data_IF_950346250269
#
_entry.id   IF_950346250269
#
_cell.length_a   1.000
_cell.length_b   1.000
_cell.length_c   1.000
_cell.angle_alpha   90.00
_cell.angle_beta   90.00
_cell.angle_gamma   90.00
#
_symmetry.space_group_name_H-M   'P 1'
#
loop_
_entity.id
_entity.type
_entity.pdbx_description
1 polymer ?
#
# COMPACT_ATOMS: atom_id res chain seq x y z
N UNK A 1 37.22 -44.06 -56.71
CA UNK A 1 37.64 -43.14 -56.03
C UNK A 1 36.58 -42.75 -55.24
N UNK A 2 35.63 -43.75 -54.77
CA UNK A 2 34.39 -43.16 -53.91
C UNK A 2 34.77 -43.59 -52.40
N UNK A 3 35.96 -44.08 -51.72
CA UNK A 3 36.12 -44.11 -50.47
C UNK A 3 36.33 -43.15 -49.46
N UNK A 4 36.82 -42.17 -50.21
CA UNK A 4 37.26 -41.32 -49.60
C UNK A 4 36.41 -39.74 -49.22
N UNK A 5 35.33 -39.96 -49.91
CA UNK A 5 33.84 -38.88 -49.87
C UNK A 5 33.04 -39.34 -48.40
N UNK A 6 32.64 -40.65 -48.59
CA UNK A 6 32.12 -41.43 -47.66
C UNK A 6 32.77 -41.60 -45.69
N UNK A 7 34.10 -41.53 -45.84
CA UNK A 7 34.84 -40.99 -44.55
C UNK A 7 34.88 -39.76 -44.08
N UNK A 8 35.27 -38.87 -44.98
CA UNK A 8 34.72 -37.72 -45.18
C UNK A 8 33.57 -36.85 -44.66
N UNK A 9 32.50 -37.25 -44.86
CA UNK A 9 30.78 -37.21 -44.74
C UNK A 9 31.02 -37.95 -43.39
N UNK A 10 31.25 -39.00 -42.74
CA UNK A 10 31.03 -39.56 -41.76
C UNK A 10 31.91 -38.50 -40.13
N UNK A 11 33.22 -38.53 -40.79
CA UNK A 11 33.88 -37.04 -40.02
C UNK A 11 32.91 -35.71 -39.62
N UNK A 12 32.17 -35.36 -40.65
CA UNK A 12 31.50 -33.86 -40.11
C UNK A 12 30.29 -34.49 -39.85
N UNK A 13 29.39 -35.49 -39.89
CA UNK A 13 28.32 -36.26 -39.16
C UNK A 13 29.04 -35.72 -37.46
N UNK A 14 30.37 -36.41 -37.82
CA UNK A 14 30.39 -36.51 -35.95
C UNK A 14 30.69 -35.45 -35.54
N UNK A 15 31.62 -34.46 -36.26
CA UNK A 15 31.72 -32.89 -35.82
C UNK A 15 30.68 -32.09 -35.45
N UNK A 16 29.33 -32.40 -36.06
CA UNK A 16 28.18 -31.51 -35.99
C UNK A 16 27.57 -32.31 -35.02
N UNK A 17 27.72 -33.68 -34.93
CA UNK A 17 26.71 -34.37 -33.41
C UNK A 17 27.63 -33.97 -32.13
N UNK A 18 28.77 -33.65 -32.37
CA UNK A 18 29.58 -33.23 -31.23
C UNK A 18 29.50 -31.58 -30.34
N UNK A 19 29.27 -31.06 -31.70
CA UNK A 19 29.00 -29.33 -31.90
C UNK A 19 27.26 -29.22 -30.95
N UNK A 20 26.23 -29.96 -31.83
CA UNK A 20 25.28 -30.07 -31.18
C UNK A 20 24.97 -30.12 -29.74
N UNK A 21 26.09 -31.75 -29.37
CA UNK A 21 25.96 -31.97 -27.76
C UNK A 21 26.51 -30.63 -26.83
N UNK A 22 27.80 -30.09 -27.53
CA UNK A 22 28.34 -28.83 -26.72
C UNK A 22 27.56 -27.50 -26.82
N UNK A 23 25.98 -27.46 -27.88
CA UNK A 23 25.42 -26.61 -27.56
C UNK A 23 24.54 -26.87 -26.70
N UNK A 24 23.85 -28.20 -26.60
CA UNK A 24 23.11 -28.46 -26.00
C UNK A 24 23.59 -28.68 -24.73
N UNK A 25 24.52 -28.60 -23.78
CA UNK A 25 25.27 -28.44 -22.65
C UNK A 25 25.49 -27.20 -22.05
N UNK A 26 25.74 -26.30 -23.56
CA UNK A 26 25.84 -24.72 -23.14
C UNK A 26 24.56 -24.25 -22.70
N UNK A 27 23.46 -24.58 -23.10
CA UNK A 27 21.93 -24.15 -22.57
C UNK A 27 21.60 -24.62 -21.69
N UNK A 28 21.81 -26.02 -21.35
CA UNK A 28 21.71 -26.90 -19.99
C UNK A 28 22.25 -26.09 -18.84
N UNK A 29 23.57 -25.61 -19.23
CA UNK A 29 24.72 -24.94 -18.13
C UNK A 29 24.02 -23.43 -17.83
N UNK A 30 23.70 -22.58 -19.26
CA UNK A 30 22.96 -21.64 -18.72
C UNK A 30 21.74 -21.17 -18.62
N UNK A 31 20.94 -22.59 -18.37
CA UNK A 31 19.13 -22.62 -17.90
C UNK A 31 19.66 -22.83 -16.59
N UNK A 32 20.85 -23.51 -16.22
CA UNK A 32 21.11 -24.20 -14.78
C UNK A 32 21.54 -22.60 -14.11
N UNK A 33 22.37 -22.09 -14.10
CA UNK A 33 22.93 -20.68 -13.80
C UNK A 33 21.91 -19.74 -14.04
N UNK A 34 20.99 -19.49 -14.56
CA UNK A 34 20.00 -18.10 -15.14
C UNK A 34 19.13 -18.91 -13.68
N UNK A 35 18.46 -20.21 -13.67
CA UNK A 35 17.48 -20.74 -12.44
C UNK A 35 17.94 -21.16 -11.34
N UNK A 36 19.07 -20.35 -10.87
CA UNK A 36 19.57 -19.99 -9.80
C UNK A 36 19.80 -18.15 -8.84
N UNK A 37 19.63 -17.49 -10.43
CA UNK A 37 19.09 -16.09 -10.15
C UNK A 37 18.13 -15.62 -9.27
N UNK A 38 17.11 -16.50 -9.35
CA UNK A 38 15.83 -16.75 -8.68
C UNK A 38 15.64 -16.10 -7.11
N UNK A 39 16.77 -17.18 -6.53
CA UNK A 39 17.17 -16.81 -4.84
C UNK A 39 17.87 -14.93 -4.64
N UNK A 40 16.95 -14.95 -3.63
CA UNK A 40 17.68 -13.44 -2.91
C UNK A 40 19.03 -13.85 -2.28
N UNK A 41 19.67 -13.11 -2.63
CA UNK A 41 21.26 -13.27 -2.02
C UNK A 41 21.42 -13.27 -0.50
N UNK A 42 22.19 -13.72 0.23
CA UNK A 42 22.29 -13.93 1.61
C UNK A 42 22.31 -12.57 2.16
N UNK A 43 22.70 -11.37 1.35
CA UNK A 43 22.88 -10.06 1.96
C UNK A 43 21.15 -9.44 1.82
N UNK A 44 20.67 -9.72 0.39
CA UNK A 44 19.09 -9.15 0.87
C UNK A 44 18.26 -10.38 1.70
N UNK A 45 18.36 -11.11 1.94
CA UNK A 45 17.69 -11.96 3.20
C UNK A 45 18.38 -11.39 4.60
N UNK A 46 19.32 -11.02 4.59
CA UNK A 46 19.73 -10.31 5.58
C UNK A 46 18.94 -8.96 6.07
N UNK A 47 19.05 -8.25 4.73
CA UNK A 47 17.98 -6.90 5.17
C UNK A 47 16.79 -6.82 4.82
N UNK A 48 15.87 -8.54 4.68
CA UNK A 48 14.20 -9.25 4.97
C UNK A 48 14.40 -8.77 5.93
N UNK A 49 15.12 -9.67 6.61
CA UNK A 49 15.19 -9.55 8.59
C UNK A 49 15.27 -8.18 9.24
N UNK A 50 15.50 -7.35 9.05
CA UNK A 50 16.35 -6.08 9.29
C UNK A 50 14.60 -4.87 9.04
N UNK A 51 14.52 -5.40 7.59
CA UNK A 51 12.84 -5.05 7.24
C UNK A 51 11.94 -5.17 8.21
N UNK A 52 11.72 -6.38 8.60
CA UNK A 52 10.67 -7.06 9.11
C UNK A 52 10.94 -6.65 10.20
N UNK A 53 12.06 -6.51 10.99
CA UNK A 53 12.26 -5.47 12.59
C UNK A 53 11.57 -4.62 12.58
N UNK A 54 12.10 -3.23 11.39
CA UNK A 54 11.14 -1.74 11.38
C UNK A 54 9.80 -2.10 11.40
N UNK A 55 9.37 -3.29 10.33
CA UNK A 55 7.63 -3.12 10.28
C UNK A 55 7.04 -3.80 11.60
N UNK A 56 8.06 -4.32 12.57
CA UNK A 56 6.83 -4.65 13.89
C UNK A 56 7.14 -3.67 14.44
N UNK A 57 8.40 -2.60 14.12
CA UNK A 57 8.31 -1.02 14.90
C UNK A 57 6.91 -0.23 14.88
N UNK A 58 6.54 -0.58 13.73
CA UNK A 58 5.68 0.16 12.97
C UNK A 58 4.49 -0.05 13.46
N UNK A 59 4.44 -1.60 13.14
CA UNK A 59 3.03 -2.59 14.10
C UNK A 59 2.48 -2.06 14.88
N UNK A 60 3.74 -2.11 16.48
CA UNK A 60 3.60 -1.77 18.01
C UNK A 60 3.35 -0.26 18.11
N UNK A 61 4.07 1.04 17.27
CA UNK A 61 3.19 2.09 16.96
C UNK A 61 2.07 2.43 16.76
N UNK A 62 1.13 2.05 15.38
CA UNK A 62 -0.20 1.73 15.32
C UNK A 62 -0.85 0.69 16.15
N UNK A 63 -0.64 0.16 17.04
CA UNK A 63 -1.27 -0.54 17.93
C UNK A 63 -1.63 0.49 18.93
N UNK A 64 -0.11 1.50 19.50
CA UNK A 64 -0.27 2.21 20.72
C UNK A 64 -0.97 3.05 20.42
N UNK A 65 -1.23 3.97 18.90
CA UNK A 65 -2.06 4.68 18.95
C UNK A 65 -3.51 4.39 18.44
N UNK A 66 -3.79 3.04 18.12
CA UNK A 66 -5.57 2.36 17.55
C UNK A 66 -6.23 1.82 19.26
N UNK A 67 -5.54 1.58 20.36
CA UNK A 67 -5.92 1.60 21.38
C UNK A 67 -7.02 2.67 22.21
N UNK A 68 -7.32 4.17 21.30
CA UNK A 68 -8.28 4.79 21.66
C UNK A 68 -9.65 4.56 21.08
N UNK A 69 -10.64 4.86 22.00
CA UNK A 69 -12.12 4.71 21.59
C UNK A 69 -12.33 5.58 20.32
N UNK A 70 -11.51 6.84 19.80
CA UNK A 70 -12.09 7.64 18.58
C UNK A 70 -11.32 7.31 16.98
N UNK A 71 -11.29 7.71 15.91
CA UNK A 71 -10.71 7.78 14.83
C UNK A 71 -9.18 8.18 14.90
N UNK A 72 -9.42 9.13 14.84
CA UNK A 72 -8.72 10.25 14.38
C UNK A 72 -8.31 10.89 16.12
N UNK A 73 -6.82 10.98 15.65
CA UNK A 73 -6.02 11.79 16.43
C UNK A 73 -5.34 13.31 15.97
N UNK A 74 -4.81 14.20 16.77
CA UNK A 74 -4.52 15.20 16.28
C UNK A 74 -2.84 14.91 15.58
N UNK A 75 -3.12 15.77 13.60
CA UNK A 75 -2.19 15.30 13.15
C UNK A 75 -0.42 14.70 13.82
N UNK A 76 0.04 15.84 14.61
CA UNK A 76 0.85 15.59 15.61
C UNK A 76 1.62 14.22 15.88
N UNK A 77 0.70 13.30 16.39
CA UNK A 77 0.36 12.44 17.31
C UNK A 77 0.58 11.57 16.08
N UNK A 78 0.60 11.49 14.94
CA UNK A 78 1.12 11.06 13.88
C UNK A 78 2.70 10.52 13.08
N UNK A 79 3.19 11.68 13.43
CA UNK A 79 4.73 12.46 13.11
C UNK A 79 5.33 10.86 12.96
N UNK A 80 5.57 10.39 14.51
CA UNK A 80 6.20 9.30 14.54
C UNK A 80 5.91 7.76 13.63
N UNK A 81 4.43 7.70 14.03
CA UNK A 81 4.59 6.83 12.88
C UNK A 81 4.39 6.76 11.31
N UNK A 82 4.25 8.11 10.53
CA UNK A 82 4.89 8.57 9.24
C UNK A 82 6.44 7.97 9.22
N UNK A 83 7.00 8.47 9.97
CA UNK A 83 8.50 8.96 9.87
C UNK A 83 9.02 7.15 10.16
N UNK A 84 8.33 5.91 10.98
CA UNK A 84 8.29 4.53 10.99
C UNK A 84 7.78 3.72 9.79
N UNK A 85 6.76 4.03 9.02
CA UNK A 85 6.28 4.05 7.49
C UNK A 85 7.66 4.22 6.88
N UNK A 86 8.32 5.56 6.34
CA UNK A 86 9.34 5.95 5.52
C UNK A 86 9.78 4.83 5.77
N UNK A 87 10.66 4.97 7.00
CA UNK A 87 11.93 4.11 7.34
C UNK A 87 12.26 2.77 6.90
N UNK A 88 10.28 2.26 6.76
CA UNK A 88 10.30 0.79 6.21
C UNK A 88 9.92 0.64 5.17
N UNK A 89 9.51 1.58 4.56
CA UNK A 89 9.09 1.81 3.09
C UNK A 89 11.14 1.96 2.40
N UNK A 90 12.00 2.92 2.97
CA UNK A 90 12.71 2.67 2.59
C UNK A 90 14.09 1.45 2.61
N UNK A 91 13.47 1.06 3.81
CA UNK A 91 14.13 -0.24 4.05
C UNK A 91 13.88 -1.54 2.85
N UNK A 92 12.57 -1.90 2.51
CA UNK A 92 12.15 -2.95 1.09
C UNK A 92 12.82 -2.36 0.43
N UNK A 93 12.47 -0.69 -0.50
CA UNK A 93 13.54 -0.39 -1.72
C UNK A 93 14.72 -0.92 -2.04
N UNK A 94 15.52 -1.32 -0.55
CA UNK A 94 16.81 -1.99 -1.09
C UNK A 94 16.62 -3.57 -1.03
N UNK A 95 15.66 -4.00 -1.22
CA UNK A 95 15.35 -5.23 -2.05
C UNK A 95 14.93 -5.80 -2.99
N UNK A 96 16.13 -6.28 -3.50
CA UNK A 96 15.90 -6.09 -5.22
C UNK A 96 15.55 -7.49 -6.13
N UNK A 97 15.63 -8.29 -5.61
CA UNK A 97 15.50 -9.85 -5.74
C UNK A 97 13.73 -9.50 -6.48
N UNK A 98 13.45 -10.76 -7.36
CA UNK A 98 12.53 -10.79 -7.70
C UNK A 98 11.17 -11.38 -6.69
N UNK A 99 11.65 -12.77 -6.04
CA UNK A 99 11.40 -13.27 -5.10
C UNK A 99 11.04 -12.20 -3.84
N UNK A 100 11.93 -11.60 -3.47
CA UNK A 100 11.94 -10.02 -2.77
C UNK A 100 11.00 -8.98 -2.73
N UNK A 101 10.77 -8.75 -3.83
CA UNK A 101 9.60 -7.32 -4.79
C UNK A 101 8.42 -8.29 -3.76
N UNK A 102 8.06 -9.38 -4.55
CA UNK A 102 6.49 -10.10 -4.34
C UNK A 102 6.13 -9.68 -2.64
N UNK A 103 7.26 -10.41 -1.68
CA UNK A 103 7.31 -10.23 -0.68
C UNK A 103 7.14 -9.05 -0.03
N UNK A 104 7.93 -8.05 -0.30
CA UNK A 104 7.68 -5.85 -0.51
C UNK A 104 6.12 -6.06 -0.41
N UNK A 105 5.60 -6.25 -1.81
CA UNK A 105 4.40 -5.92 -2.57
C UNK A 105 2.92 -6.58 -1.09
N UNK A 106 3.52 -7.40 -1.37
CA UNK A 106 2.82 -8.63 0.02
C UNK A 106 2.98 -7.85 1.45
N UNK A 107 3.99 -7.18 1.87
CA UNK A 107 4.08 -6.95 3.29
C UNK A 107 3.79 -5.44 3.55
N UNK A 108 3.86 -4.69 2.74
CA UNK A 108 3.62 -2.97 2.17
C UNK A 108 2.29 -3.11 1.45
N UNK A 109 1.58 -4.11 0.91
CA UNK A 109 0.05 -3.93 1.08
C UNK A 109 -0.76 -4.17 2.04
N UNK A 110 -0.19 -4.92 3.19
CA UNK A 110 -0.69 -4.88 4.76
C UNK A 110 -0.74 -3.44 5.38
N UNK A 111 0.09 -2.45 4.73
CA UNK A 111 0.06 -1.07 5.39
C UNK A 111 -0.42 -0.07 5.25
N UNK A 112 -2.04 -0.19 4.39
CA UNK A 112 -2.28 0.98 3.46
C UNK A 112 -2.63 2.27 4.35
N UNK A 113 -2.36 2.18 5.48
CA UNK A 113 -2.44 2.94 6.58
C UNK A 113 -1.25 4.20 6.34
N UNK A 114 -0.38 3.85 5.93
CA UNK A 114 0.78 4.33 5.66
C UNK A 114 0.59 6.14 4.60
N UNK A 115 0.23 6.12 3.61
CA UNK A 115 -0.47 6.62 3.01
C UNK A 115 -1.87 7.86 3.64
N UNK A 116 -2.65 7.51 4.20
CA UNK A 116 -3.26 8.10 4.82
C UNK A 116 -2.76 9.22 6.18
N UNK A 117 -1.78 8.46 7.18
CA UNK A 117 -1.24 8.94 7.61
C UNK A 117 -0.37 9.91 7.14
N UNK A 118 0.71 9.74 6.37
CA UNK A 118 1.66 10.72 5.62
C UNK A 118 0.53 12.00 5.58
N UNK A 119 -0.05 11.88 4.61
CA UNK A 119 -1.18 12.89 4.07
C UNK A 119 -2.20 13.62 5.21
N UNK A 120 -2.36 12.95 5.96
CA UNK A 120 -2.79 13.41 7.34
C UNK A 120 -2.04 14.60 7.95
N UNK A 121 -0.74 14.40 8.20
CA UNK A 121 0.08 14.94 9.00
C UNK A 121 0.97 15.99 7.97
N UNK A 122 0.72 16.03 6.80
CA UNK A 122 1.44 16.64 5.58
C UNK A 122 0.27 17.92 5.07
N UNK A 123 -0.11 17.43 3.90
CA UNK A 123 -0.90 18.35 3.79
C UNK A 123 -2.47 18.33 4.28
N UNK A 124 -2.74 17.61 4.61
CA UNK A 124 -4.00 18.28 5.41
C UNK A 124 -4.15 18.46 6.64
N UNK A 125 -2.96 18.47 7.26
CA UNK A 125 -2.64 18.45 8.56
C UNK A 125 -3.15 20.19 9.14
N UNK A 126 -3.22 21.49 8.61
CA UNK A 126 -4.07 22.98 8.60
C UNK A 126 -5.44 22.01 8.94
N UNK A 127 -6.10 21.85 7.64
CA UNK A 127 -7.76 21.41 7.66
C UNK A 127 -7.89 20.49 8.89
N UNK A 128 -7.00 19.79 9.48
CA UNK A 128 -7.29 18.62 10.46
C UNK A 128 -7.75 19.69 11.73
N UNK A 129 -6.39 20.55 11.75
CA UNK A 129 -6.70 20.99 13.51
C UNK A 129 -7.71 22.34 13.41
N UNK A 130 -8.16 22.66 11.99
CA UNK A 130 -9.50 23.48 11.98
C UNK A 130 -10.63 22.39 12.56
N UNK A 131 -10.83 21.29 11.71
CA UNK A 131 -12.13 20.62 11.83
C UNK A 131 -11.88 19.86 13.84
N UNK A 132 -10.90 19.48 14.00
CA UNK A 132 -10.34 19.90 15.30
C UNK A 132 -11.06 20.77 16.35
N UNK A 133 -11.10 22.00 15.86
CA UNK A 133 -11.56 23.13 16.72
C UNK A 133 -13.35 23.41 16.77
N UNK A 134 -14.21 22.69 15.59
CA UNK A 134 -15.46 22.58 15.16
C UNK A 134 -16.07 21.60 15.62
N UNK A 135 -15.30 20.63 16.71
CA UNK A 135 -15.58 19.36 17.44
C UNK A 135 -17.09 19.45 18.26
N UNK A 136 -17.01 20.41 18.82
CA UNK A 136 -18.08 21.03 19.60
C UNK A 136 -19.47 21.37 18.89
N UNK A 137 -19.66 21.67 17.73
CA UNK A 137 -20.63 22.47 16.84
C UNK A 137 -21.20 21.56 15.90
N UNK A 138 -20.37 20.41 15.28
CA UNK A 138 -20.59 19.09 14.52
C UNK A 138 -19.88 17.86 14.76
N UNK A 139 -21.33 16.92 15.06
CA UNK A 139 -21.60 16.18 15.56
C UNK A 139 -20.55 14.35 15.15
N UNK A 140 -20.61 14.69 13.67
CA UNK A 140 -19.83 13.92 12.78
C UNK A 140 -18.05 14.18 13.04
N UNK A 141 -17.86 15.47 13.28
CA UNK A 141 -16.33 15.59 13.77
C UNK A 141 -15.78 15.39 15.43
N UNK A 142 -16.91 15.53 16.42
CA UNK A 142 -17.12 15.17 17.71
C UNK A 142 -17.01 13.50 17.55
N UNK A 143 -17.52 12.77 16.47
CA UNK A 143 -17.49 11.52 16.66
C UNK A 143 -16.18 11.05 15.81
N UNK A 144 -15.29 11.95 14.96
CA UNK A 144 -14.12 11.39 14.62
C UNK A 144 -13.01 11.72 15.39
N UNK A 145 -12.82 13.07 16.45
CA UNK A 145 -11.83 13.31 16.86
C UNK A 145 -11.82 12.70 18.42
N UNK A 146 -13.17 12.56 19.06
CA UNK A 146 -13.60 12.78 20.19
C UNK A 146 -13.87 11.14 20.65
N UNK A 147 -12.78 10.94 21.70
CA UNK A 147 -12.47 9.81 22.50
C UNK A 147 -14.02 9.51 23.28
N UNK A 148 -14.67 10.28 23.61
CA UNK A 148 -15.98 10.00 24.50
C UNK A 148 -17.36 9.39 24.27
N UNK A 149 -17.24 9.32 22.75
CA UNK A 149 -18.13 8.48 22.44
C UNK A 149 -17.56 7.03 22.29
N UNK A 150 -17.93 6.09 22.75
CA UNK A 150 -17.53 5.21 22.59
C UNK A 150 -18.22 4.55 21.07
N UNK A 151 -16.87 3.69 20.83
CA UNK A 151 -17.58 3.53 19.30
C UNK A 151 -18.49 2.15 19.55
N UNK A 152 -19.59 2.37 19.33
CA UNK A 152 -20.95 1.02 20.09
C UNK A 152 -21.07 0.49 18.67
N UNK A 153 -20.87 -0.75 18.46
CA UNK A 153 -20.93 -1.58 17.80
C UNK A 153 -20.78 -0.93 16.41
N UNK A 154 -20.04 -1.95 15.85
CA UNK A 154 -19.34 -2.01 14.08
C UNK A 154 -18.71 -0.31 13.72
N UNK A 155 -17.48 -0.67 14.37
CA UNK A 155 -16.41 0.61 13.82
C UNK A 155 -16.00 1.34 12.35
N UNK A 156 -16.69 -0.57 11.60
CA UNK A 156 -16.25 -0.18 9.91
C UNK A 156 -17.87 0.79 9.44
N UNK A 157 -18.93 0.21 9.71
CA UNK A 157 -20.02 0.79 9.78
C UNK A 157 -20.25 2.41 9.93
N UNK A 158 -19.53 2.96 11.45
CA UNK A 158 -19.71 4.12 12.05
C UNK A 158 -18.48 5.05 11.49
N UNK A 159 -17.47 4.42 10.85
CA UNK A 159 -16.63 4.86 9.71
C UNK A 159 -17.36 5.69 8.58
N UNK A 160 -18.09 5.01 7.78
CA UNK A 160 -19.16 5.05 6.86
C UNK A 160 -20.06 6.01 7.02
N UNK A 161 -20.83 6.10 7.98
CA UNK A 161 -22.15 6.83 8.59
C UNK A 161 -21.69 8.28 8.80
N UNK A 162 -20.15 8.56 8.98
CA UNK A 162 -20.05 9.88 9.39
C UNK A 162 -18.87 10.59 7.99
N UNK A 163 -18.71 9.75 7.54
CA UNK A 163 -17.93 10.39 6.01
C UNK A 163 -18.71 11.16 5.14
N UNK A 164 -19.83 11.20 4.68
CA UNK A 164 -20.59 12.65 4.15
C UNK A 164 -20.48 13.79 5.38
N UNK A 165 -20.56 13.23 5.94
CA UNK A 165 -20.77 15.13 6.99
C UNK A 165 -19.27 15.54 7.06
N UNK A 166 -18.31 14.42 6.98
CA UNK A 166 -17.11 15.04 7.39
C UNK A 166 -16.50 15.46 5.76
N UNK A 167 -17.57 15.31 4.19
CA UNK A 167 -16.87 15.70 3.35
C UNK A 167 -17.26 16.96 3.37
N UNK A 168 -18.23 17.46 3.68
CA UNK A 168 -19.10 18.48 3.50
C UNK A 168 -18.23 19.80 4.85
N UNK A 169 -17.80 18.94 5.75
CA UNK A 169 -16.75 19.71 6.79
C UNK A 169 -15.65 20.24 6.30
N UNK A 170 -14.84 19.47 5.34
CA UNK A 170 -13.53 19.52 4.89
C UNK A 170 -13.99 20.91 3.78
N UNK A 171 -15.22 20.68 3.18
CA UNK A 171 -15.49 21.56 2.03
C UNK A 171 -16.00 23.30 2.33
N UNK A 172 -16.53 22.96 3.44
CA UNK A 172 -16.67 24.36 4.23
C UNK A 172 -15.28 25.10 4.95
N UNK A 173 -14.98 24.15 6.35
CA UNK A 173 -13.53 24.65 6.83
C UNK A 173 -12.18 24.83 6.19
N UNK A 174 -12.24 24.13 5.14
CA UNK A 174 -11.04 23.90 4.70
C UNK A 174 -10.63 24.75 3.06
N UNK A 175 -11.55 25.54 3.31
CA UNK A 175 -11.32 26.40 1.55
C UNK A 175 -10.60 27.46 2.37
N UNK A 176 -9.69 27.55 2.01
CA UNK A 176 -8.58 28.43 2.13
C UNK A 176 -7.60 28.80 0.69
N UNK A 177 -7.79 28.05 -0.25
CA UNK A 177 -7.12 28.97 -1.49
C UNK A 177 -8.56 28.43 -2.67
N UNK A 178 -9.17 27.65 -2.50
CA UNK A 178 -10.15 27.33 -4.05
C UNK A 178 -9.94 26.39 -4.32
N UNK A 179 -8.70 25.27 -3.38
CA UNK A 179 -8.70 24.04 -4.11
C UNK A 179 -9.36 22.79 -2.71
N UNK A 180 -10.44 23.31 -1.88
CA UNK A 180 -11.64 22.57 -1.20
C UNK A 180 -11.65 21.15 -1.98
N UNK A 181 -12.20 20.73 -3.08
CA UNK A 181 -12.21 20.05 -4.09
C UNK A 181 -11.21 18.94 -3.84
N UNK A 182 -9.68 19.63 -4.13
CA UNK A 182 -9.13 18.79 -4.04
C UNK A 182 -8.39 18.21 -3.38
N UNK A 183 -8.63 18.84 -2.30
CA UNK A 183 -8.30 18.64 -0.40
C UNK A 183 -9.56 16.91 -0.48
N UNK A 184 -10.66 17.10 -0.85
CA UNK A 184 -12.10 16.16 -0.62
C UNK A 184 -11.45 15.14 -1.23
N UNK A 185 -11.12 15.40 -2.85
CA UNK A 185 -10.66 13.75 -3.06
C UNK A 185 -9.48 13.23 -2.83
N UNK A 186 -8.37 13.98 -2.42
CA UNK A 186 -7.36 13.34 -1.61
C UNK A 186 -7.48 12.45 -0.43
N UNK A 187 -8.54 13.10 0.48
CA UNK A 187 -9.09 12.97 1.46
C UNK A 187 -9.74 11.50 1.29
N UNK A 188 -11.07 11.42 0.19
CA UNK A 188 -11.65 10.41 0.33
C UNK A 188 -10.62 8.95 0.12
N UNK A 189 -9.82 9.22 -1.41
CA UNK A 189 -8.46 8.41 -1.65
C UNK A 189 -7.88 7.51 -0.52
N UNK A 190 -7.55 8.44 0.49
CA UNK A 190 -6.69 7.73 1.40
C UNK A 190 -7.32 7.30 2.29
N UNK A 191 -8.73 8.06 2.87
CA UNK A 191 -9.67 7.67 3.51
C UNK A 191 -9.99 6.62 3.80
N UNK A 192 -10.23 6.03 2.51
CA UNK A 192 -10.29 4.53 2.02
C UNK A 192 -9.24 3.14 2.36
N UNK A 193 -8.03 3.76 1.85
CA UNK A 193 -6.70 2.84 2.86
C UNK A 193 -7.02 3.28 4.27
N UNK A 194 -7.01 4.00 5.19
CA UNK A 194 -7.73 3.81 6.54
C UNK A 194 -8.59 2.63 6.47
N UNK A 195 -9.73 2.78 5.51
CA UNK A 195 -10.94 2.02 6.29
C UNK A 195 -10.70 0.19 6.00
N UNK A 196 -9.53 -0.11 5.18
CA UNK A 196 -8.83 -1.19 4.63
C UNK A 196 -7.93 -1.72 6.12
N UNK A 197 -7.29 -0.61 6.64
CA UNK A 197 -6.06 -0.51 7.60
C UNK A 197 -7.16 -1.53 9.25
N UNK A 198 -8.73 -1.15 8.72
CA UNK A 198 -9.14 -1.18 10.07
C UNK A 198 -10.04 -2.78 9.97
N UNK A 199 -9.59 -3.60 8.76
CA UNK A 199 -9.72 -4.85 8.75
C UNK A 199 -11.35 -5.06 8.14
N UNK A 200 -11.97 -4.15 7.29
CA UNK A 200 -13.12 -4.22 7.10
C UNK A 200 -13.22 -4.58 5.73
N UNK A 201 -13.94 -5.84 5.10
CA UNK A 201 -14.05 -6.53 4.16
C UNK A 201 -15.29 -5.95 3.26
N UNK A 202 -15.72 -6.61 1.67
CA UNK A 202 -15.13 -5.14 0.89
C UNK A 202 -16.81 -5.24 -0.27
N UNK A 203 -16.80 -4.37 -1.14
CA UNK A 203 -16.11 -3.09 -1.93
C UNK A 203 -16.89 -2.07 -2.10
N UNK A 204 -16.38 -0.88 -2.54
CA UNK A 204 -16.97 0.29 -3.41
C UNK A 204 -17.28 0.45 -4.39
N UNK A 205 -18.49 -0.15 -5.19
CA UNK A 205 -18.84 0.40 -6.40
C UNK A 205 -18.48 1.66 -7.05
N UNK A 206 -18.04 1.09 -8.43
CA UNK A 206 -17.58 2.32 -9.13
C UNK A 206 -19.12 3.11 -9.83
N UNK A 207 -19.08 4.21 -9.42
CA UNK A 207 -20.62 5.43 -9.72
C UNK A 207 -19.72 5.51 -11.26
N UNK A 208 -21.10 5.27 -12.30
CA UNK A 208 -20.53 5.43 -13.55
C UNK A 208 -20.71 7.02 -14.23
N UNK A 209 -19.53 8.00 -14.36
CA UNK A 209 -19.27 9.50 -13.95
C UNK A 209 -20.56 9.96 -15.92
N UNK A 210 -21.39 10.11 -15.34
CA UNK A 210 -22.10 11.10 -16.40
C UNK A 210 -22.41 11.99 -15.15
N UNK A 211 -22.45 13.33 -14.91
CA UNK A 211 -22.21 14.73 -14.41
C UNK A 211 -21.89 14.16 -12.74
N UNK A 212 -21.46 15.26 -12.62
CA UNK A 212 -20.11 15.11 -11.37
C UNK A 212 -20.43 14.91 -10.15
N UNK A 213 -21.12 14.02 -9.40
CA UNK A 213 -20.99 12.96 -8.35
C UNK A 213 -19.95 12.95 -7.68
N UNK A 214 -19.18 13.49 -6.45
CA UNK A 214 -18.91 12.33 -5.68
C UNK A 214 -19.24 12.15 -4.71
N UNK A 215 -18.79 10.50 -4.84
CA UNK A 215 -18.95 9.42 -4.08
C UNK A 215 -18.31 9.19 -3.04
N UNK A 216 -19.50 10.28 -1.80
CA UNK A 216 -19.13 10.34 -0.73
C UNK A 216 -20.05 9.12 0.27
N UNK A 217 -19.28 8.10 0.66
CA UNK A 217 -19.46 7.41 1.25
C UNK A 217 -20.37 7.53 2.50
N UNK A 218 -21.98 7.15 2.04
CA UNK A 218 -23.27 6.92 2.67
C UNK A 218 -24.39 7.75 2.51
N UNK A 219 -25.60 6.69 2.35
CA UNK A 219 -27.15 7.04 1.62
C UNK A 219 -27.63 7.48 0.70
N UNK A 220 -28.69 6.71 -0.15
CA UNK A 220 -29.99 6.10 0.60
C UNK A 220 -30.21 5.55 0.11
N UNK A 221 -31.38 4.96 1.25
CA UNK A 221 -32.27 3.82 0.65
C UNK A 221 -33.97 3.81 0.16
N UNK A 222 -34.16 2.37 -0.07
CA UNK A 222 -35.66 2.33 -0.21
C UNK A 222 -35.43 1.41 -1.47
N UNK A 223 -35.76 -0.04 -1.46
CA UNK A 223 -37.03 -0.71 -1.44
C UNK A 223 -36.46 -1.85 -1.18
#
# INVERSE_FOLDING_TARGET
>A
MACGCAVQLFCWICLLFTVMLFIGFIHVVWEATISKSDFCSRAQLLTGVECAKKTRRLENALMAINQTTRFLRPPLEYQKVVDLCENTQNCFTKITCEDGHDFVADVMGNFPACEFYKFYTTEFSQCAERLLSQTSNITCLDTLFNAKHTIRFNRCKQWLDIQPCIYDAIYEECNFDGNSTDLVTRYSETARDFYRSMYCEPKPERINTIDIEYEIIGLVGQS
#
